data_IF_670154400521
#
_entry.id   IF_670154400521
#
_cell.length_a   1.000
_cell.length_b   1.000
_cell.length_c   1.000
_cell.angle_alpha   90.00
_cell.angle_beta   90.00
_cell.angle_gamma   90.00
#
_symmetry.space_group_name_H-M   'P 1'
#
loop_
_entity.id
_entity.type
_entity.pdbx_description
1 polymer ?
#
# COMPACT_ATOMS: atom_id res chain seq x y z
N UNK A 1 -4.18 -31.77 -40.94
CA UNK A 1 -2.76 -31.59 -40.65
C UNK A 1 -2.08 -30.60 -41.00
N UNK A 2 -1.10 -30.00 -40.07
CA UNK A 2 -0.91 -28.75 -40.04
C UNK A 2 0.94 -28.60 -39.82
N UNK A 3 1.73 -28.42 -40.88
CA UNK A 3 3.35 -28.80 -40.75
C UNK A 3 3.79 -27.91 -40.08
N UNK A 4 4.62 -28.45 -38.72
CA UNK A 4 4.85 -27.13 -37.94
C UNK A 4 6.68 -27.91 -38.25
N UNK A 5 7.19 -26.15 -39.15
CA UNK A 5 7.95 -25.97 -39.50
C UNK A 5 8.64 -25.61 -38.39
N UNK A 6 10.06 -25.79 -38.15
CA UNK A 6 10.94 -25.33 -37.22
C UNK A 6 11.65 -23.75 -36.62
N UNK A 7 11.49 -23.23 -38.34
CA UNK A 7 12.12 -22.17 -38.45
C UNK A 7 10.35 -21.01 -38.10
N UNK A 8 9.38 -20.91 -37.58
CA UNK A 8 8.50 -19.68 -37.63
C UNK A 8 8.00 -19.55 -36.48
N UNK A 9 8.65 -20.36 -35.47
CA UNK A 9 9.16 -20.52 -33.81
C UNK A 9 9.11 -19.50 -33.02
N UNK A 10 9.99 -18.39 -33.82
CA UNK A 10 10.29 -17.06 -32.94
C UNK A 10 9.50 -15.88 -33.25
N UNK A 11 8.23 -15.95 -34.53
CA UNK A 11 7.70 -14.74 -35.01
C UNK A 11 6.75 -14.30 -33.99
N UNK A 12 6.16 -15.30 -33.16
CA UNK A 12 4.93 -14.74 -32.14
C UNK A 12 4.97 -15.35 -30.94
N UNK A 13 5.51 -14.64 -29.62
CA UNK A 13 5.57 -15.91 -28.28
C UNK A 13 3.92 -16.33 -27.98
N UNK A 14 3.01 -15.09 -27.81
CA UNK A 14 2.12 -15.10 -27.55
C UNK A 14 1.57 -16.37 -28.69
N UNK A 15 1.32 -16.04 -29.91
CA UNK A 15 0.92 -16.99 -30.73
C UNK A 15 1.55 -18.85 -30.23
N UNK A 16 2.60 -18.96 -29.92
CA UNK A 16 3.49 -20.07 -29.69
C UNK A 16 2.79 -20.31 -28.31
N UNK A 17 2.34 -19.46 -27.10
CA UNK A 17 1.93 -19.92 -26.04
C UNK A 17 0.14 -20.32 -25.68
N UNK A 18 -0.32 -20.08 -26.99
CA UNK A 18 -1.57 -20.44 -27.00
C UNK A 18 -1.71 -21.64 -28.05
N UNK A 19 -0.52 -21.91 -28.67
CA UNK A 19 -0.34 -23.46 -29.26
C UNK A 19 -0.32 -24.38 -28.02
N UNK A 20 0.66 -23.85 -26.80
CA UNK A 20 1.40 -25.42 -25.97
C UNK A 20 -0.11 -24.98 -24.76
N UNK A 21 -0.84 -24.10 -24.95
CA UNK A 21 -2.05 -24.18 -24.37
C UNK A 21 -3.10 -25.65 -24.66
N UNK A 22 -3.34 -25.19 -26.50
CA UNK A 22 -4.02 -26.22 -27.18
C UNK A 22 -3.69 -27.90 -27.00
N UNK A 23 -2.22 -27.50 -27.25
CA UNK A 23 -1.04 -29.07 -26.99
C UNK A 23 -1.51 -29.23 -25.55
N UNK A 24 -2.39 -28.91 -24.35
CA UNK A 24 -2.70 -29.60 -23.63
C UNK A 24 -1.83 -28.98 -22.46
N UNK A 25 -0.40 -28.05 -22.81
CA UNK A 25 0.32 -27.32 -21.65
C UNK A 25 -0.36 -27.23 -20.61
N UNK A 26 0.01 -27.40 -19.40
CA UNK A 26 -0.60 -26.33 -17.91
C UNK A 26 0.39 -26.07 -17.29
N UNK A 27 0.07 -24.36 -17.24
CA UNK A 27 0.99 -23.63 -16.77
C UNK A 27 1.25 -24.18 -15.21
N UNK A 28 0.10 -24.63 -14.08
CA UNK A 28 0.30 -25.01 -13.13
C UNK A 28 1.07 -26.19 -12.73
N UNK A 29 1.63 -26.56 -14.15
CA UNK A 29 2.77 -27.97 -13.91
C UNK A 29 3.64 -27.84 -14.21
N UNK A 30 4.16 -26.18 -13.78
CA UNK A 30 5.74 -25.80 -14.68
C UNK A 30 5.95 -25.51 -12.90
N UNK A 31 7.24 -26.19 -12.66
CA UNK A 31 7.89 -26.42 -11.49
C UNK A 31 8.72 -24.54 -11.62
N UNK A 32 8.83 -24.17 -10.28
CA UNK A 32 9.65 -23.02 -10.15
C UNK A 32 11.20 -23.06 -10.31
N UNK A 33 12.07 -22.28 -10.99
CA UNK A 33 13.49 -22.37 -11.21
C UNK A 33 14.12 -23.07 -9.50
N UNK A 34 15.00 -23.65 -9.89
CA UNK A 34 15.12 -24.49 -8.86
C UNK A 34 16.49 -23.93 -8.15
N UNK A 35 16.96 -22.67 -9.23
CA UNK A 35 18.54 -22.40 -8.54
C UNK A 35 17.91 -20.86 -8.47
N UNK A 36 17.33 -20.30 -7.73
CA UNK A 36 16.64 -19.20 -7.41
C UNK A 36 17.61 -18.59 -5.58
N UNK A 37 17.95 -19.44 -5.39
CA UNK A 37 18.42 -19.60 -4.35
C UNK A 37 19.92 -19.47 -4.28
N UNK A 38 21.08 -17.95 -4.90
CA UNK A 38 22.15 -17.45 -4.43
C UNK A 38 21.44 -15.95 -4.04
N UNK A 39 21.24 -16.20 -3.01
CA UNK A 39 21.24 -14.89 -2.18
C UNK A 39 21.97 -15.23 -1.26
N UNK A 40 23.32 -14.36 -1.24
CA UNK A 40 24.87 -14.76 -0.15
C UNK A 40 24.24 -14.64 1.23
N UNK A 41 24.63 -16.04 1.82
CA UNK A 41 24.78 -16.52 3.05
C UNK A 41 24.89 -15.53 3.95
N UNK A 42 24.43 -14.75 4.58
CA UNK A 42 24.53 -13.97 6.50
C UNK A 42 23.92 -15.03 7.14
N UNK A 43 24.35 -15.14 7.98
CA UNK A 43 24.19 -16.71 8.97
C UNK A 43 23.20 -16.57 10.43
N UNK A 44 22.63 -17.71 10.10
CA UNK A 44 21.63 -18.09 11.04
C UNK A 44 20.41 -18.95 10.09
N UNK A 45 20.48 -19.97 10.54
CA UNK A 45 19.27 -20.99 9.60
C UNK A 45 18.04 -20.71 9.37
N UNK A 46 17.46 -20.84 8.47
CA UNK A 46 15.65 -20.36 8.04
C UNK A 46 15.34 -21.34 7.31
N UNK A 47 13.84 -21.47 7.76
CA UNK A 47 13.01 -22.81 6.79
C UNK A 47 12.82 -22.46 5.60
N UNK A 48 12.84 -23.73 4.79
CA UNK A 48 12.69 -23.95 3.72
C UNK A 48 10.96 -23.12 3.59
N UNK A 49 10.56 -22.53 2.75
CA UNK A 49 8.77 -21.96 2.57
C UNK A 49 9.60 -21.90 0.87
N UNK A 50 8.28 -22.40 0.29
CA UNK A 50 8.08 -22.91 -0.89
C UNK A 50 7.80 -21.31 -1.42
N UNK A 51 8.24 -20.27 -1.70
CA UNK A 51 7.35 -18.92 -2.39
C UNK A 51 6.32 -19.12 -3.24
N UNK A 52 5.63 -19.74 -3.38
CA UNK A 52 4.29 -19.15 -4.30
C UNK A 52 4.00 -17.96 -4.54
N UNK A 53 4.65 -17.54 -5.84
CA UNK A 53 4.28 -15.68 -5.43
C UNK A 53 3.29 -15.12 -5.68
N UNK A 54 2.15 -15.29 -5.41
CA UNK A 54 0.72 -14.30 -4.77
C UNK A 54 1.12 -13.73 -4.10
N UNK A 55 1.64 -12.37 -3.78
CA UNK A 55 2.09 -11.72 -3.52
C UNK A 55 0.71 -10.21 -2.85
N UNK A 56 0.29 -10.20 -1.81
CA UNK A 56 -0.83 -9.31 -1.60
C UNK A 56 -0.71 -7.92 -1.60
N UNK A 57 0.63 -7.34 -2.03
CA UNK A 57 0.91 -6.03 -2.03
C UNK A 57 1.51 -5.65 -3.59
N UNK A 58 0.73 -7.11 -4.34
CA UNK A 58 0.67 -6.69 -6.46
C UNK A 58 -0.73 -7.30 -6.49
N UNK A 59 -1.68 -7.72 -6.01
CA UNK A 59 -2.77 -8.28 -6.17
C UNK A 59 -3.77 -6.85 -6.67
N UNK A 60 -4.37 -6.89 -7.67
CA UNK A 60 -5.88 -6.19 -7.64
C UNK A 60 -6.94 -6.78 -7.80
N UNK A 61 -7.96 -5.70 -7.05
CA UNK A 61 -9.47 -6.48 -6.78
C UNK A 61 -9.73 -7.10 -7.45
N UNK A 62 -9.87 -7.70 -8.65
CA UNK A 62 -10.35 -8.55 -9.29
C UNK A 62 -9.76 -10.17 -8.82
N UNK A 63 -8.48 -10.11 -8.03
CA UNK A 63 -7.94 -11.28 -7.62
C UNK A 63 -8.48 -12.08 -6.10
N UNK A 64 -9.03 -10.88 -5.51
CA UNK A 64 -8.90 -10.92 -4.12
C UNK A 64 -10.23 -11.40 -4.00
N UNK A 65 -11.13 -11.59 -5.18
CA UNK A 65 -12.68 -12.10 -4.87
C UNK A 65 -12.48 -13.52 -5.29
N UNK A 66 -12.02 -14.52 -5.61
CA UNK A 66 -11.82 -15.55 -5.92
C UNK A 66 -11.26 -16.77 -5.03
N UNK A 67 -10.24 -15.99 -4.17
CA UNK A 67 -9.79 -16.96 -2.60
C UNK A 67 -10.47 -16.91 -1.79
N UNK A 68 -11.95 -17.16 -1.78
CA UNK A 68 -12.78 -17.69 -0.48
C UNK A 68 -12.91 -19.03 -0.12
N UNK A 69 -11.96 -19.65 -0.33
CA UNK A 69 -12.08 -20.76 1.31
C UNK A 69 -10.68 -21.62 1.21
N UNK A 70 -10.79 -22.11 2.51
CA UNK A 70 -10.03 -22.96 3.22
C UNK A 70 -8.84 -21.88 4.00
N UNK A 71 -8.70 -21.80 5.04
CA UNK A 71 -8.47 -21.69 6.14
C UNK A 71 -7.82 -23.10 6.40
N UNK A 72 -6.18 -23.34 6.73
CA UNK A 72 -5.83 -24.33 7.12
C UNK A 72 -5.69 -24.10 8.31
N UNK A 73 -5.71 -24.57 9.08
CA UNK A 73 -5.32 -24.54 11.00
C UNK A 73 -4.32 -25.14 11.06
N UNK A 74 -3.29 -24.17 11.19
CA UNK A 74 -1.88 -24.46 11.32
C UNK A 74 -1.57 -23.92 12.97
N UNK A 75 -1.24 -25.48 13.67
CA UNK A 75 -1.26 -25.39 15.03
C UNK A 75 -0.55 -24.19 15.88
N UNK A 76 -1.43 -23.55 17.16
CA UNK A 76 -1.17 -23.33 17.91
C UNK A 76 0.25 -23.49 18.84
N UNK A 77 1.68 -22.24 18.37
CA UNK A 77 2.55 -22.28 19.28
C UNK A 77 1.71 -20.68 20.54
N UNK A 78 2.26 -21.18 21.75
CA UNK A 78 2.21 -19.83 22.53
C UNK A 78 2.72 -18.43 22.31
N UNK A 79 2.26 -17.30 22.19
CA UNK A 79 2.87 -15.76 22.11
C UNK A 79 3.96 -16.04 22.52
N UNK A 80 4.66 -15.24 21.84
CA UNK A 80 5.59 -14.17 21.72
C UNK A 80 5.38 -12.89 21.61
N UNK A 81 5.34 -12.25 22.77
CA UNK A 81 4.49 -10.97 22.58
C UNK A 81 4.86 -9.47 21.80
N UNK A 82 6.14 -9.84 21.02
CA UNK A 82 6.62 -9.34 19.99
C UNK A 82 7.15 -10.22 19.15
N UNK A 83 6.46 -10.40 17.87
CA UNK A 83 6.82 -11.02 16.34
C UNK A 83 8.05 -10.19 16.08
N UNK A 84 9.10 -10.19 15.90
CA UNK A 84 10.10 -9.63 15.20
C UNK A 84 10.02 -10.03 13.61
N UNK A 85 10.10 -8.80 12.55
CA UNK A 85 10.51 -9.18 11.41
C UNK A 85 11.87 -9.00 11.11
N UNK A 86 12.37 -10.58 10.89
CA UNK A 86 13.80 -10.22 10.76
C UNK A 86 14.58 -9.70 9.46
N UNK A 87 13.52 -9.31 8.67
CA UNK A 87 13.85 -8.66 7.88
C UNK A 87 14.22 -7.44 7.46
N UNK A 88 13.00 -6.97 8.19
CA UNK A 88 13.03 -5.06 8.45
C UNK A 88 13.86 -4.60 9.63
N UNK A 89 14.17 -5.77 10.61
CA UNK A 89 14.67 -5.91 12.35
C UNK A 89 14.36 -4.70 13.07
N UNK A 90 12.60 -4.87 12.63
CA UNK A 90 12.09 -4.29 13.98
C UNK A 90 10.71 -5.36 14.14
N UNK A 91 10.33 -5.22 15.30
CA UNK A 91 9.27 -5.92 15.68
C UNK A 91 7.81 -4.82 15.17
N UNK A 92 6.62 -5.78 14.56
CA UNK A 92 5.58 -5.85 14.18
C UNK A 92 4.48 -4.33 14.91
N UNK A 93 5.04 -4.11 16.27
CA UNK A 93 4.18 -2.91 16.93
C UNK A 93 5.11 -1.94 16.85
N UNK A 94 6.57 -1.89 16.65
CA UNK A 94 7.48 -0.50 16.70
C UNK A 94 7.21 -0.36 15.14
N UNK A 95 6.62 -0.87 13.96
CA UNK A 95 6.72 -1.06 12.69
C UNK A 95 5.31 -0.39 12.49
N UNK A 96 3.82 -0.34 13.04
CA UNK A 96 3.05 0.35 13.39
C UNK A 96 3.21 1.87 14.02
N UNK A 97 4.01 1.58 15.33
CA UNK A 97 4.52 2.86 15.71
C UNK A 97 5.12 3.78 14.99
N UNK A 98 6.33 3.32 13.90
CA UNK A 98 6.84 4.03 13.24
C UNK A 98 5.90 4.82 11.99
N UNK A 99 4.78 4.10 11.72
CA UNK A 99 4.13 4.97 10.69
C UNK A 99 2.67 6.11 11.57
N UNK A 100 2.43 5.50 12.50
CA UNK A 100 1.53 6.49 13.53
C UNK A 100 2.67 7.55 13.59
N UNK A 101 3.94 7.83 13.72
CA UNK A 101 4.89 8.88 13.77
C UNK A 101 5.20 9.90 13.11
N UNK A 102 5.36 8.70 11.74
CA UNK A 102 5.18 9.32 10.31
C UNK A 102 4.21 10.63 10.12
N UNK A 103 2.55 9.96 10.76
CA UNK A 103 1.52 10.91 10.51
C UNK A 103 1.29 11.67 11.81
N UNK A 104 2.02 11.81 12.84
CA UNK A 104 2.28 13.21 13.86
C UNK A 104 2.69 14.52 13.46
N UNK A 105 1.99 14.57 12.57
CA UNK A 105 2.09 15.89 11.84
C UNK A 105 1.06 16.88 11.96
N UNK A 106 1.36 18.37 11.18
CA UNK A 106 -0.13 18.86 10.60
C UNK A 106 -0.30 18.39 9.05
N UNK A 107 -1.76 18.41 8.31
CA UNK A 107 -2.13 17.70 7.35
C UNK A 107 -1.93 18.95 7.05
N UNK A 108 -2.42 19.33 5.39
CA UNK A 108 -2.39 20.57 4.76
C UNK A 108 -4.03 20.16 4.52
N UNK A 109 -5.17 20.99 3.82
CA UNK A 109 -6.39 20.88 3.69
C UNK A 109 -6.24 20.74 2.15
N UNK A 110 -6.97 19.82 1.51
CA UNK A 110 -7.19 19.42 0.09
C UNK A 110 -7.29 20.74 -0.73
N UNK A 111 -8.38 20.96 -0.12
CA UNK A 111 -9.19 22.62 -0.57
C UNK A 111 -8.31 23.82 -0.80
N UNK A 112 -6.91 23.50 0.11
CA UNK A 112 -6.00 24.67 -0.13
C UNK A 112 -4.66 24.73 -1.25
N UNK A 113 -5.32 23.48 -1.78
CA UNK A 113 -4.09 22.88 -3.16
C UNK A 113 -4.78 23.56 -4.09
N UNK A 114 -4.36 24.62 -4.90
CA UNK A 114 -4.51 24.99 -6.03
C UNK A 114 -3.43 24.66 -7.06
N UNK A 115 -3.83 24.82 -8.26
CA UNK A 115 -3.29 24.64 -9.37
C UNK A 115 -1.46 25.63 -9.33
N UNK A 116 -2.17 27.00 -8.95
CA UNK A 116 -0.72 28.08 -8.28
C UNK A 116 -0.21 27.57 -7.24
N UNK A 117 -0.57 27.38 -6.35
CA UNK A 117 0.26 26.83 -5.04
C UNK A 117 0.57 25.33 -5.05
N UNK A 118 -0.05 24.74 -6.02
CA UNK A 118 0.77 22.90 -6.26
C UNK A 118 2.27 22.85 -6.03
N UNK A 119 3.28 23.48 -7.19
CA UNK A 119 4.39 23.52 -6.95
C UNK A 119 5.47 23.57 -5.48
N UNK A 120 4.58 24.71 -4.48
CA UNK A 120 5.27 24.85 -3.27
C UNK A 120 4.95 23.62 -2.08
N UNK A 121 3.61 22.68 -2.65
CA UNK A 121 3.25 21.80 -2.06
C UNK A 121 4.29 20.54 -2.05
N UNK A 122 4.23 20.09 -3.60
CA UNK A 122 5.33 19.51 -4.49
C UNK A 122 6.24 19.86 -3.56
N UNK A 123 6.90 20.70 -3.84
CA UNK A 123 8.42 21.03 -3.00
C UNK A 123 8.58 20.70 -1.59
N UNK A 124 7.76 20.80 -0.74
CA UNK A 124 7.83 20.62 0.15
C UNK A 124 7.25 18.91 0.84
N UNK A 125 6.64 18.32 0.34
CA UNK A 125 6.14 16.60 0.26
C UNK A 125 7.66 16.21 -0.80
N UNK A 126 8.34 16.56 -1.27
CA UNK A 126 9.57 16.04 -1.96
C UNK A 126 10.36 15.52 -0.36
N UNK A 127 10.33 17.31 -0.14
CA UNK A 127 11.44 16.77 0.83
C UNK A 127 10.86 15.51 1.82
N UNK A 128 10.44 16.04 2.60
CA UNK A 128 9.28 15.01 3.51
C UNK A 128 9.56 13.19 2.85
N UNK A 129 9.21 12.97 1.86
CA UNK A 129 9.41 12.08 1.13
C UNK A 129 10.13 11.48 1.12
N UNK A 130 11.55 11.91 0.75
CA UNK A 130 13.03 12.07 0.77
C UNK A 130 12.83 11.16 2.54
N UNK A 131 13.29 12.31 3.15
CA UNK A 131 13.24 11.73 4.49
C UNK A 131 12.56 10.31 5.20
N UNK A 132 11.72 10.26 4.39
CA UNK A 132 10.60 8.81 4.99
C UNK A 132 11.55 7.89 4.30
N UNK A 133 11.56 7.81 2.83
CA UNK A 133 12.56 6.91 2.33
C UNK A 133 13.83 6.59 2.93
N UNK A 134 14.36 7.42 3.13
CA UNK A 134 15.37 7.04 3.70
C UNK A 134 15.85 6.82 5.34
N UNK A 135 14.72 6.78 6.07
CA UNK A 135 14.50 6.41 7.63
C UNK A 135 13.31 5.29 7.22
N UNK A 136 12.55 4.84 6.54
CA UNK A 136 12.02 3.13 6.21
C UNK A 136 12.91 2.18 6.65
N UNK A 137 11.79 1.31 7.77
CA UNK A 137 12.47 -0.16 7.70
C UNK A 137 12.47 -0.92 6.62
N UNK A 138 14.00 -1.07 6.53
CA UNK A 138 14.48 -2.04 5.07
C UNK A 138 14.89 -1.03 3.71
N UNK A 139 14.76 0.15 3.75
CA UNK A 139 14.86 0.94 2.74
C UNK A 139 16.68 0.95 2.40
N UNK A 140 17.13 0.74 3.43
CA UNK A 140 18.73 0.79 3.11
C UNK A 140 19.23 -0.36 2.29
N UNK A 141 18.44 -1.22 2.18
CA UNK A 141 18.55 -2.66 1.98
C UNK A 141 17.97 -2.44 -0.15
N UNK A 142 17.23 -1.35 -0.65
CA UNK A 142 16.54 -1.37 -1.59
C UNK A 142 17.53 -0.38 -2.60
N UNK A 143 17.32 -1.18 -3.76
CA UNK A 143 18.60 -0.47 -4.88
C UNK A 143 17.88 0.91 -5.15
N UNK A 144 18.72 1.95 -5.91
CA UNK A 144 17.77 3.52 -6.20
C UNK A 144 16.96 3.54 -6.81
N UNK A 145 16.05 2.57 -8.03
CA UNK A 145 15.26 2.49 -8.76
C UNK A 145 14.16 1.84 -7.90
N UNK A 146 14.34 1.49 -6.97
CA UNK A 146 12.96 0.58 -6.19
C UNK A 146 12.86 1.80 -5.08
N UNK A 147 14.31 2.39 -4.47
CA UNK A 147 14.14 3.62 -3.58
C UNK A 147 13.11 4.88 -4.30
N UNK A 148 13.07 4.90 -5.63
CA UNK A 148 13.00 5.96 -6.62
C UNK A 148 10.75 5.64 -6.62
N UNK A 149 10.94 4.17 -6.94
CA UNK A 149 9.49 4.01 -7.16
C UNK A 149 8.34 4.18 -5.65
N UNK A 150 9.21 3.67 -4.35
CA UNK A 150 9.16 4.06 -3.18
C UNK A 150 8.93 5.22 -3.01
N UNK A 151 9.31 6.38 -3.26
CA UNK A 151 9.24 7.92 -3.30
C UNK A 151 8.25 8.46 -4.28
N UNK A 152 7.62 7.62 -5.07
CA UNK A 152 6.32 7.89 -5.69
C UNK A 152 5.32 7.73 -5.11
N UNK A 153 5.28 6.41 -4.59
CA UNK A 153 3.77 6.28 -4.03
C UNK A 153 4.16 6.82 -2.20
N UNK A 154 5.16 7.45 -1.79
CA UNK A 154 5.38 7.81 -0.68
C UNK A 154 4.80 8.90 -0.65
N UNK A 155 4.72 10.15 -1.56
CA UNK A 155 4.50 11.15 -1.88
C UNK A 155 3.33 11.21 -2.77
N UNK A 156 2.84 10.32 -3.41
CA UNK A 156 1.28 10.53 -4.04
C UNK A 156 0.62 10.76 -2.32
N UNK A 157 0.85 9.20 -1.48
CA UNK A 157 -0.13 9.27 -0.37
C UNK A 157 0.14 10.33 0.52
N UNK A 158 1.66 10.62 0.69
CA UNK A 158 1.77 12.33 1.78
C UNK A 158 0.95 13.32 1.49
N UNK A 159 0.72 13.79 -0.01
CA UNK A 159 -0.09 14.72 -0.62
C UNK A 159 -1.24 14.49 -0.67
N UNK A 160 -1.81 14.11 -1.11
CA UNK A 160 -3.00 13.70 -1.63
C UNK A 160 -4.04 12.80 -0.79
N UNK A 161 -3.57 11.81 -0.09
CA UNK A 161 -4.38 10.94 1.11
C UNK A 161 -4.44 12.05 2.46
N UNK A 162 -2.93 12.88 2.50
CA UNK A 162 -3.02 13.68 4.23
C UNK A 162 -4.03 14.73 4.41
N UNK A 163 -4.25 15.15 2.76
CA UNK A 163 -5.02 16.22 2.36
C UNK A 163 -6.68 15.70 2.63
N UNK A 164 -6.76 14.65 1.78
CA UNK A 164 -8.33 13.98 2.09
C UNK A 164 -8.07 14.06 3.19
N UNK A 165 -7.36 13.29 4.14
CA UNK A 165 -8.13 13.38 5.68
C UNK A 165 -7.67 14.49 6.74
N UNK A 166 -7.12 15.35 5.96
CA UNK A 166 -7.39 17.00 6.74
C UNK A 166 -8.89 17.40 6.35
N UNK A 167 -9.45 17.14 5.53
CA UNK A 167 -10.60 17.73 5.27
C UNK A 167 -11.76 16.75 5.56
N UNK A 168 -11.65 15.28 5.46
CA UNK A 168 -12.59 14.61 6.57
C UNK A 168 -12.62 14.68 8.22
N UNK A 169 -11.74 15.42 8.98
CA UNK A 169 -11.46 15.68 9.88
C UNK A 169 -11.93 16.98 10.30
N UNK A 170 -11.70 17.60 9.17
CA UNK A 170 -12.02 19.11 9.89
C UNK A 170 -13.67 19.22 9.44
N UNK A 171 -14.51 18.52 7.99
CA UNK A 171 -15.76 18.35 8.04
C UNK A 171 -16.69 17.80 9.54
N UNK A 172 -15.98 16.50 9.86
CA UNK A 172 -16.22 16.01 11.39
C UNK A 172 -16.06 17.09 12.50
N UNK A 173 -15.43 17.93 12.29
CA UNK A 173 -15.85 18.89 13.37
C UNK A 173 -16.34 20.75 13.12
N UNK A 174 -16.21 20.43 11.46
CA UNK A 174 -17.48 21.70 11.11
C UNK A 174 -19.09 20.96 10.63
N UNK A 175 -18.98 20.04 10.95
CA UNK A 175 -20.18 18.94 10.46
C UNK A 175 -21.47 19.02 11.97
N UNK A 176 -20.55 19.34 13.23
CA UNK A 176 -20.63 20.01 14.85
C UNK A 176 -20.82 21.76 14.74
N UNK A 177 -20.17 22.48 13.61
CA UNK A 177 -20.49 23.59 13.98
C UNK A 177 -20.60 24.08 12.32
N UNK A 178 -22.03 24.69 11.97
CA UNK A 178 -23.07 24.87 10.90
C UNK A 178 -21.41 25.98 10.06
N UNK A 179 -20.85 25.89 8.74
CA UNK A 179 -20.51 26.84 8.18
C UNK A 179 -20.73 26.67 6.50
N UNK A 180 -20.76 27.25 5.62
CA UNK A 180 -20.54 27.33 4.31
C UNK A 180 -19.72 27.67 3.26
N UNK A 181 -19.42 26.89 2.66
CA UNK A 181 -18.89 26.92 1.10
C UNK A 181 -18.64 28.08 0.07
N UNK A 182 -17.16 28.64 0.23
CA UNK A 182 -17.87 30.36 -0.79
C UNK A 182 -17.02 29.28 -2.14
N UNK A 183 -17.36 29.96 -2.92
CA UNK A 183 -17.45 29.99 -4.85
C UNK A 183 -16.73 30.86 -4.75
N UNK A 184 -15.50 31.06 -5.30
CA UNK A 184 -14.57 31.75 -6.41
C UNK A 184 -14.50 32.10 -7.66
N UNK A 185 -14.63 32.85 -8.28
CA UNK A 185 -14.80 33.04 -9.87
C UNK A 185 -12.62 33.43 -10.72
N UNK A 186 -13.48 32.65 -11.80
CA UNK A 186 -11.92 32.61 -11.99
C UNK A 186 -11.68 33.61 -13.73
N UNK A 187 -10.42 33.72 -14.38
CA UNK A 187 -10.31 35.04 -15.06
C UNK A 187 -9.16 33.82 -16.09
N UNK A 188 -9.17 34.93 -17.11
CA UNK A 188 -9.19 34.19 -18.80
C UNK A 188 -8.04 33.95 -18.93
N UNK A 189 -7.03 32.41 -19.26
CA UNK A 189 -6.49 31.70 -19.89
C UNK A 189 -5.17 31.26 -19.13
N UNK A 190 -6.12 29.72 -18.93
CA UNK A 190 -5.31 28.65 -18.33
C UNK A 190 -6.24 27.26 -18.20
N UNK A 191 -7.77 27.49 -18.56
CA UNK A 191 -8.44 27.17 -18.13
C UNK A 191 -9.16 25.53 -18.84
N UNK A 192 -8.56 25.21 -19.37
CA UNK A 192 -8.26 23.42 -19.18
C UNK A 192 -7.42 22.32 -18.56
N UNK A 193 -6.40 23.15 -18.20
CA UNK A 193 -5.55 23.04 -17.32
C UNK A 193 -6.14 22.81 -15.81
N UNK A 194 -6.65 24.28 -15.34
CA UNK A 194 -7.11 24.46 -14.02
C UNK A 194 -8.12 23.80 -14.17
N UNK A 195 -9.55 23.69 -14.82
CA UNK A 195 -10.89 22.18 -15.67
C UNK A 195 -10.27 20.91 -14.81
N UNK A 196 -8.94 20.61 -15.67
CA UNK A 196 -8.23 18.89 -15.53
C UNK A 196 -8.25 18.82 -14.22
N UNK A 197 -7.20 19.97 -13.14
CA UNK A 197 -6.75 19.63 -11.74
C UNK A 197 -8.11 19.63 -11.16
N UNK A 198 -9.04 20.57 -11.00
CA UNK A 198 -10.28 21.23 -10.32
C UNK A 198 -11.17 19.81 -10.00
N UNK A 199 -11.19 19.18 -11.78
CA UNK A 199 -11.79 17.72 -11.89
C UNK A 199 -10.71 16.62 -11.08
N UNK A 200 -9.71 16.48 -11.12
CA UNK A 200 -8.94 15.68 -10.55
C UNK A 200 -9.28 15.77 -9.05
N UNK A 201 -9.32 16.92 -7.88
CA UNK A 201 -9.70 17.24 -7.20
C UNK A 201 -10.68 16.91 -6.61
N UNK A 202 -12.13 17.00 -7.84
CA UNK A 202 -13.25 16.79 -7.59
C UNK A 202 -13.39 15.31 -7.10
N UNK A 203 -13.37 14.29 -8.09
CA UNK A 203 -12.75 13.01 -8.29
C UNK A 203 -11.97 12.78 -7.02
N UNK A 204 -10.96 12.93 -6.77
CA UNK A 204 -10.41 12.12 -5.57
C UNK A 204 -11.41 12.62 -4.40
N UNK A 205 -11.91 13.37 -4.29
CA UNK A 205 -12.90 14.22 -3.19
C UNK A 205 -14.01 12.62 -3.22
N UNK A 206 -14.62 12.80 -4.43
CA UNK A 206 -16.23 12.27 -4.60
C UNK A 206 -15.97 10.69 -3.98
N UNK A 207 -14.69 10.06 -4.62
CA UNK A 207 -14.67 8.49 -5.00
C UNK A 207 -14.05 8.34 -3.74
N UNK A 208 -12.61 8.58 -3.53
CA UNK A 208 -11.37 7.87 -2.43
C UNK A 208 -12.08 8.74 -1.13
N UNK A 209 -12.32 10.22 -1.12
CA UNK A 209 -12.73 10.78 0.25
C UNK A 209 -14.35 9.78 0.75
N UNK A 210 -15.04 10.35 -0.39
CA UNK A 210 -16.47 9.37 0.38
C UNK A 210 -16.35 7.99 0.56
N UNK A 211 -15.81 7.19 0.45
CA UNK A 211 -14.85 5.93 0.99
C UNK A 211 -14.07 5.91 2.38
N UNK A 212 -13.38 6.77 2.46
CA UNK A 212 -12.53 7.14 3.54
C UNK A 212 -13.29 7.68 4.80
N UNK A 213 -14.35 8.48 4.34
CA UNK A 213 -15.28 8.81 5.15
C UNK A 213 -16.04 8.25 5.89
N UNK A 214 -16.47 7.28 5.41
CA UNK A 214 -17.72 6.15 5.17
C UNK A 214 -16.57 5.00 6.52
N UNK A 215 -15.50 4.75 6.10
CA UNK A 215 -14.82 4.03 7.31
C UNK A 215 -14.40 4.33 8.44
N UNK A 216 -14.90 5.69 8.41
CA UNK A 216 -14.45 6.16 9.80
C UNK A 216 -13.37 6.16 10.85
N UNK A 217 -12.64 6.05 10.18
CA UNK A 217 -11.06 5.85 10.84
C UNK A 217 -10.72 6.16 12.08
N UNK A 218 -10.16 5.57 13.03
CA UNK A 218 -8.97 6.73 14.29
C UNK A 218 -7.77 6.79 13.45
N UNK A 219 -6.98 7.73 14.33
CA UNK A 219 -5.70 7.65 13.65
C UNK A 219 -4.34 6.63 13.42
N UNK A 220 -5.17 5.49 14.23
CA UNK A 220 -3.76 5.01 14.58
C UNK A 220 -4.56 3.52 12.80
N UNK A 221 -5.49 3.62 12.76
CA UNK A 221 -6.57 3.03 11.63
C UNK A 221 -6.17 3.39 10.47
N UNK A 222 -5.79 4.74 10.26
CA UNK A 222 -5.73 5.87 9.06
C UNK A 222 -3.90 5.82 8.75
N UNK A 223 -2.82 5.54 9.96
CA UNK A 223 -1.37 5.42 9.63
C UNK A 223 -1.46 3.77 9.18
N UNK A 224 -2.10 3.31 9.56
CA UNK A 224 -1.92 1.59 9.08
C UNK A 224 -2.68 1.72 7.41
N UNK A 225 -4.06 2.22 7.54
CA UNK A 225 -4.02 2.35 5.61
C UNK A 225 -3.41 2.80 4.94
N UNK A 226 -2.44 4.20 5.15
CA UNK A 226 -1.30 4.76 4.43
C UNK A 226 -0.73 3.95 4.36
N UNK A 227 0.31 3.23 4.88
CA UNK A 227 1.14 2.41 5.03
C UNK A 227 1.24 1.06 3.91
N UNK A 228 -0.57 0.70 3.75
CA UNK A 228 -0.61 -0.06 2.71
C UNK A 228 -1.22 0.91 1.24
N UNK A 229 -0.97 2.22 0.85
CA UNK A 229 -1.14 2.93 0.30
C UNK A 229 0.02 2.69 -0.40
N UNK A 230 0.95 2.95 0.43
CA UNK A 230 2.36 3.05 0.30
C UNK A 230 3.31 1.80 -0.40
N UNK A 231 2.92 0.93 0.23
CA UNK A 231 3.55 -0.71 -0.49
C UNK A 231 2.41 -1.26 -1.17
N UNK A 232 1.42 -0.98 -1.71
CA UNK A 232 0.18 -1.36 -2.98
C UNK A 232 1.37 -0.99 -4.16
N UNK A 233 2.25 -1.68 -4.41
CA UNK A 233 2.89 -1.60 -5.64
C UNK A 233 2.21 -2.32 -6.62
N UNK A 234 1.33 -1.53 -7.14
CA UNK A 234 0.47 -2.05 -8.50
C UNK A 234 0.63 -1.90 -9.96
N UNK A 235 1.51 -0.63 -10.39
CA UNK A 235 1.21 -0.45 -11.49
C UNK A 235 2.84 -0.15 -12.15
N UNK A 236 3.60 -0.32 -11.52
CA UNK A 236 5.08 -0.27 -11.70
C UNK A 236 5.89 -1.67 -12.01
N UNK A 237 7.04 -1.74 -12.72
CA UNK A 237 7.90 -2.56 -12.95
C UNK A 237 9.13 -2.53 -11.82
N UNK A 238 8.52 -3.09 -10.59
CA UNK A 238 9.35 -2.96 -9.75
C UNK A 238 10.47 -4.33 -9.15
N UNK A 239 11.34 -4.31 -8.82
CA UNK A 239 12.58 -5.43 -8.48
C UNK A 239 12.07 -6.20 -7.13
N UNK A 240 12.68 -7.12 -7.29
CA UNK A 240 11.79 -8.22 -6.49
C UNK A 240 12.25 -7.88 -4.97
N UNK A 241 13.45 -7.47 -4.58
CA UNK A 241 13.58 -6.85 -3.35
C UNK A 241 12.42 -5.87 -2.61
N UNK A 242 11.92 -4.98 -3.63
CA UNK A 242 10.97 -4.40 -3.03
C UNK A 242 9.55 -4.51 -2.93
N UNK A 243 9.22 -6.07 -3.93
CA UNK A 243 8.27 -6.74 -3.85
C UNK A 243 8.02 -7.30 -2.09
N UNK A 244 9.11 -7.98 -1.89
CA UNK A 244 9.31 -8.74 -0.59
C UNK A 244 9.14 -7.80 0.53
N UNK A 245 9.57 -6.66 0.66
CA UNK A 245 9.68 -5.69 1.74
C UNK A 245 8.00 -5.00 1.87
N UNK A 246 7.41 -4.61 0.35
CA UNK A 246 5.98 -4.51 0.48
C UNK A 246 5.33 -5.72 1.30
N UNK A 247 5.29 -6.82 1.52
CA UNK A 247 4.80 -7.70 1.62
C UNK A 247 4.98 -7.89 3.24
N UNK A 248 6.34 -7.82 3.35
CA UNK A 248 6.62 -7.77 5.03
C UNK A 248 6.09 -6.53 5.60
N UNK A 249 6.74 -5.15 5.25
CA UNK A 249 5.61 -4.16 5.34
C UNK A 249 4.08 -4.43 5.97
N UNK A 250 3.43 -5.01 4.71
CA UNK A 250 1.59 -5.19 4.69
C UNK A 250 1.52 -6.34 5.64
N UNK A 251 2.47 -7.27 5.82
CA UNK A 251 2.07 -8.54 7.16
C UNK A 251 2.57 -8.01 8.15
N UNK A 252 3.27 -7.43 8.43
CA UNK A 252 3.67 -6.68 9.84
C UNK A 252 2.63 -5.88 10.55
N UNK A 253 2.18 -4.56 9.43
CA UNK A 253 1.26 -4.06 9.57
C UNK A 253 0.05 -4.22 10.07
N UNK A 254 -0.50 -5.34 9.28
CA UNK A 254 -1.31 -5.96 9.71
C UNK A 254 -1.98 -7.07 10.80
N UNK A 255 -0.48 -7.56 10.62
CA UNK A 255 -0.75 -8.41 12.69
C UNK A 255 -0.48 -7.04 13.58
N UNK A 256 0.27 -6.29 13.11
CA UNK A 256 -0.62 -5.27 14.46
C UNK A 256 -1.50 -4.32 14.46
N UNK A 257 -2.21 -4.26 13.46
CA UNK A 257 -3.51 -3.49 13.80
C UNK A 257 -4.93 -4.71 14.22
N UNK A 258 -4.10 -6.34 13.85
CA UNK A 258 -5.07 -7.01 14.62
C UNK A 258 -5.13 -7.23 16.04
N UNK A 259 -3.83 -6.98 16.56
CA UNK A 259 -3.68 -6.89 18.01
C UNK A 259 -4.21 -5.77 18.37
N UNK A 260 -4.14 -4.59 17.76
CA UNK A 260 -5.01 -3.37 18.00
C UNK A 260 -6.22 -3.49 18.11
N UNK A 261 -7.00 -4.17 17.10
CA UNK A 261 -8.13 -4.62 17.92
C UNK A 261 -8.69 -5.20 18.74
N UNK A 262 -8.11 -6.04 18.98
CA UNK A 262 -8.42 -7.29 19.73
C UNK A 262 -7.78 -6.19 21.16
N UNK A 263 -7.27 -5.41 21.23
CA UNK A 263 -7.09 -4.66 22.90
C UNK A 263 -8.20 -3.72 22.74
N UNK A 264 -8.67 -3.09 21.67
CA UNK A 264 -9.64 -2.12 21.79
C UNK A 264 -10.92 -2.66 22.29
N UNK A 265 -11.49 -3.62 21.61
CA UNK A 265 -12.32 -4.69 21.78
C UNK A 265 -12.75 -5.11 23.64
N UNK A 266 -11.54 -5.87 23.66
CA UNK A 266 -11.50 -6.00 25.57
C UNK A 266 -11.91 -4.56 26.19
N UNK A 267 -11.65 -3.40 25.74
CA UNK A 267 -11.34 -2.00 25.95
C UNK A 267 -13.24 -1.69 26.22
N UNK A 268 -13.47 -1.50 25.08
CA UNK A 268 -15.18 -1.37 24.81
C UNK A 268 -16.12 -2.44 25.78
N UNK A 269 -15.45 -4.18 26.09
CA UNK A 269 -16.33 -4.25 27.04
C UNK A 269 -16.07 -4.42 28.36
N UNK A 270 -14.91 -3.99 28.95
CA UNK A 270 -14.68 -3.55 29.89
C UNK A 270 -15.73 -2.71 30.40
N UNK A 271 -15.40 -1.72 29.76
CA UNK A 271 -16.45 -0.22 29.40
C UNK A 271 -17.97 -0.62 29.78
N UNK A 272 -18.38 -1.60 29.15
CA UNK A 272 -19.44 -1.99 29.01
C UNK A 272 -20.00 -2.78 30.40
N UNK A 273 -18.91 -3.29 30.94
CA UNK A 273 -19.25 -4.00 32.37
C UNK A 273 -18.88 -3.31 33.81
N UNK A 274 -18.84 -1.88 33.76
CA UNK A 274 -18.96 -1.10 34.84
C UNK A 274 -18.15 -1.56 35.86
N UNK A 275 -17.12 -0.24 36.08
CA UNK A 275 -16.66 -0.02 37.22
C UNK A 275 -17.12 1.50 37.77
N UNK A 276 -18.34 1.25 38.31
CA UNK A 276 -19.21 2.38 39.02
C UNK A 276 -18.62 1.98 40.83
#
# INVERSE_FOLDING_TARGET
>A
MGIIISVVRSGCRACRFKQCEVAGMKAGLVRGKRDACKMRQYGGELVQQNINMDSRATLTIETIGEYSSKAEEMEKSPSNENEVNILLNVTFQELLQYYIELNNKSFYLLSRITLDSLPDFVKRNSQEATQICQNCPGADLLEVSDVEILFQYVSFSNLWLDGLWAEIQLKKFTESSELTEHHVSEELHSETTRKLFSSFISNLKGNVGQSLKQLNLDFVEYSALKSFCIWKLGILDFGTTLKIFAEEHYSGVSAALTKYYKVRRHRKTLNHFGFR
#
